data_IF_414036870740
#
_entry.id   IF_414036870740
#
_cell.length_a   1.000
_cell.length_b   1.000
_cell.length_c   1.000
_cell.angle_alpha   90.00
_cell.angle_beta   90.00
_cell.angle_gamma   90.00
#
_symmetry.space_group_name_H-M   'P 1'
#
loop_
_entity.id
_entity.type
_entity.pdbx_description
1 polymer ?
#
# COMPACT_ATOMS: atom_id res chain seq x y z
N UNK A 1 5.70 -19.27 -6.98
CA UNK A 1 4.42 -19.01 -6.78
C UNK A 1 3.80 -20.34 -7.22
N UNK A 2 4.10 -21.16 -8.22
CA UNK A 2 3.59 -22.36 -8.22
C UNK A 2 3.52 -23.72 -7.16
N UNK A 3 4.36 -23.39 -6.05
CA UNK A 3 5.24 -24.17 -5.32
C UNK A 3 4.28 -23.89 -3.97
N UNK A 4 3.83 -22.76 -3.89
CA UNK A 4 3.35 -22.49 -2.75
C UNK A 4 1.60 -23.03 -2.48
N UNK A 5 1.08 -23.10 -3.35
CA UNK A 5 -0.66 -23.57 -3.76
C UNK A 5 -1.29 -22.72 -3.04
N UNK A 6 -1.02 -21.11 -3.91
CA UNK A 6 -1.83 -19.82 -3.32
C UNK A 6 -2.74 -20.18 -4.39
N UNK A 7 -4.39 -19.42 -3.74
CA UNK A 7 -5.17 -19.45 -4.19
C UNK A 7 -4.94 -18.24 -5.34
N UNK A 8 -5.80 -18.67 -6.66
CA UNK A 8 -5.19 -17.88 -8.00
C UNK A 8 -6.62 -18.31 -8.19
N UNK A 9 -7.54 -16.95 -8.92
CA UNK A 9 -8.45 -16.75 -9.28
C UNK A 9 -8.53 -15.34 -10.58
N UNK A 10 -9.16 -15.68 -11.92
CA UNK A 10 -9.31 -15.26 -12.86
C UNK A 10 -10.69 -14.04 -12.35
N UNK A 11 -10.28 -12.79 -13.26
CA UNK A 11 -11.10 -11.61 -13.06
C UNK A 11 -12.39 -12.41 -13.32
N UNK A 12 -13.53 -12.15 -12.26
CA UNK A 12 -14.48 -12.52 -12.06
C UNK A 12 -15.58 -11.97 -13.49
N UNK A 13 -15.44 -11.06 -14.50
CA UNK A 13 -15.87 -10.41 -15.25
C UNK A 13 -14.73 -9.72 -16.46
N UNK A 14 -15.08 -10.09 -17.55
CA UNK A 14 -14.60 -9.67 -19.13
C UNK A 14 -14.07 -7.85 -18.93
N UNK A 15 -12.99 -7.40 -19.14
CA UNK A 15 -12.37 -6.53 -19.03
C UNK A 15 -13.13 -4.66 -19.41
N UNK A 16 -14.59 -5.34 -20.11
CA UNK A 16 -15.17 -4.14 -20.17
C UNK A 16 -16.56 -4.09 -20.07
N UNK A 17 -16.59 -5.09 -18.81
CA UNK A 17 -17.99 -5.34 -18.46
C UNK A 17 -18.27 -4.37 -16.99
N UNK A 18 -19.19 -3.96 -16.83
CA UNK A 18 -19.39 -3.14 -15.54
C UNK A 18 -19.90 -3.96 -14.46
N UNK A 19 -19.36 -3.86 -13.22
CA UNK A 19 -20.15 -4.30 -12.43
C UNK A 19 -21.62 -4.25 -12.51
N UNK A 20 -22.23 -5.10 -11.69
CA UNK A 20 -23.98 -4.93 -11.56
C UNK A 20 -23.87 -4.77 -10.14
N UNK A 21 -25.27 -4.15 -9.85
CA UNK A 21 -25.59 -3.30 -8.38
C UNK A 21 -25.83 -4.16 -7.54
N UNK A 22 -25.99 -5.83 -7.88
CA UNK A 22 -26.08 -6.58 -6.56
C UNK A 22 -24.40 -6.77 -6.28
N UNK A 23 -23.56 -6.69 -6.59
CA UNK A 23 -22.33 -7.26 -6.61
C UNK A 23 -21.37 -6.10 -5.61
N UNK A 24 -21.98 -4.81 -6.15
CA UNK A 24 -21.65 -3.57 -4.45
C UNK A 24 -22.11 -4.23 -3.42
N UNK A 25 -21.26 -3.81 -2.86
CA UNK A 25 -21.13 -4.02 -1.08
C UNK A 25 -21.33 -5.68 -0.27
N UNK A 26 -21.77 -6.81 -1.74
CA UNK A 26 -21.29 -8.23 -1.49
C UNK A 26 -19.89 -8.43 -1.20
N UNK A 27 -19.83 -9.90 -0.01
CA UNK A 27 -18.39 -10.35 -0.18
C UNK A 27 -18.16 -11.30 -0.58
N UNK A 28 -18.09 -12.44 -1.15
CA UNK A 28 -18.46 -13.88 -1.29
C UNK A 28 -17.77 -14.70 -1.07
N UNK A 29 -16.49 -14.71 -1.06
CA UNK A 29 -15.49 -15.29 -0.70
C UNK A 29 -14.56 -14.46 0.09
N UNK A 30 -14.49 -14.10 1.47
CA UNK A 30 -13.42 -13.21 1.60
C UNK A 30 -12.11 -13.91 1.57
N UNK A 31 -12.38 -15.32 2.35
CA UNK A 31 -10.71 -16.20 2.24
C UNK A 31 -9.31 -16.23 1.79
N UNK A 32 -10.33 -16.14 0.08
CA UNK A 32 -9.20 -15.65 -1.04
C UNK A 32 -8.52 -15.04 -1.05
N UNK A 33 -8.68 -13.55 -0.13
CA UNK A 33 -8.07 -12.38 0.20
C UNK A 33 -6.61 -13.04 0.90
N UNK A 34 -6.71 -13.68 1.76
CA UNK A 34 -5.20 -14.13 2.89
C UNK A 34 -4.13 -13.67 1.77
N UNK A 35 -4.08 -14.15 0.74
CA UNK A 35 -2.76 -13.96 -0.67
C UNK A 35 -2.28 -12.81 -0.36
N UNK A 36 -2.74 -11.83 0.03
CA UNK A 36 -2.11 -10.51 -0.01
C UNK A 36 -1.08 -10.91 1.29
N UNK A 37 -1.43 -11.29 2.37
CA UNK A 37 -0.49 -11.73 3.59
C UNK A 37 0.88 -12.59 3.34
N UNK A 38 -0.10 -13.69 2.58
CA UNK A 38 0.89 -14.55 1.81
C UNK A 38 2.17 -13.97 0.73
N UNK A 39 1.74 -13.19 0.25
CA UNK A 39 2.56 -12.24 -0.82
C UNK A 39 3.50 -11.28 0.01
N UNK A 40 2.94 -10.54 1.37
CA UNK A 40 4.01 -10.01 2.21
C UNK A 40 5.27 -10.80 2.48
N UNK A 41 4.68 -12.12 2.86
CA UNK A 41 5.60 -12.81 3.47
C UNK A 41 6.75 -13.13 1.96
N UNK A 42 6.48 -13.49 1.11
CA UNK A 42 7.09 -13.71 0.10
C UNK A 42 8.14 -12.90 -0.11
N UNK A 43 7.56 -11.39 -0.31
CA UNK A 43 8.67 -10.39 -0.70
C UNK A 43 9.36 -9.68 0.51
N UNK A 44 9.22 -10.28 1.73
CA UNK A 44 9.94 -10.44 3.34
C UNK A 44 10.92 -11.04 3.37
N UNK A 45 10.82 -12.35 2.55
CA UNK A 45 11.65 -13.22 2.48
C UNK A 45 12.91 -12.59 1.74
N UNK A 46 12.42 -12.46 0.20
CA UNK A 46 12.98 -11.65 -1.13
C UNK A 46 13.84 -10.82 -0.62
N UNK A 47 13.61 -9.61 0.28
CA UNK A 47 14.02 -8.49 0.03
C UNK A 47 15.03 -8.79 1.69
N UNK A 48 15.07 -9.59 2.17
CA UNK A 48 15.76 -10.01 3.01
C UNK A 48 17.11 -10.90 3.08
N UNK A 49 17.33 -11.26 1.56
CA UNK A 49 18.25 -11.67 1.25
C UNK A 49 19.17 -10.65 -0.02
N UNK A 50 18.52 -9.55 0.29
CA UNK A 50 19.64 -8.63 -0.53
C UNK A 50 20.25 -8.33 0.71
N UNK A 51 21.67 -7.89 0.27
CA UNK A 51 22.64 -7.34 1.27
C UNK A 51 22.28 -6.09 1.49
N UNK A 52 22.58 -6.22 3.12
CA UNK A 52 22.32 -4.58 3.35
C UNK A 52 20.57 -4.69 4.17
N UNK A 53 19.95 -5.79 3.65
CA UNK A 53 18.47 -5.10 4.29
C UNK A 53 18.45 -6.27 5.47
N UNK A 54 17.34 -5.60 6.28
CA UNK A 54 16.97 -6.19 7.65
C UNK A 54 15.61 -6.15 7.75
N UNK A 55 14.88 -7.48 8.15
CA UNK A 55 13.38 -6.99 8.32
C UNK A 55 13.23 -7.54 10.16
N UNK A 56 12.29 -6.88 10.40
CA UNK A 56 11.95 -7.18 11.98
C UNK A 56 10.73 -6.85 12.02
N UNK A 57 9.88 -7.43 12.95
CA UNK A 57 8.71 -7.90 13.44
C UNK A 57 8.07 -6.66 13.77
N UNK A 58 6.91 -6.12 13.52
CA UNK A 58 6.03 -5.10 14.31
C UNK A 58 5.16 -5.70 14.58
N UNK A 59 4.71 -5.21 16.18
CA UNK A 59 3.73 -5.45 17.21
C UNK A 59 2.49 -4.52 16.41
N UNK A 60 0.95 -4.65 16.86
CA UNK A 60 0.05 -4.28 16.10
C UNK A 60 0.02 -2.00 16.54
N UNK A 61 -0.46 -1.40 15.76
CA UNK A 61 -0.14 -0.15 16.19
C UNK A 61 -0.95 0.72 15.01
N UNK A 62 -1.26 1.72 15.50
CA UNK A 62 -2.64 2.71 14.41
C UNK A 62 -2.14 2.65 13.10
N UNK A 63 -2.82 2.90 12.15
CA UNK A 63 -2.21 3.21 10.66
C UNK A 63 -2.83 4.54 10.40
N UNK A 64 -3.09 5.76 11.99
CA UNK A 64 -3.60 6.81 11.54
C UNK A 64 -3.36 7.38 12.97
N UNK A 65 -3.06 8.67 12.96
CA UNK A 65 -3.23 9.23 14.10
C UNK A 65 -4.42 9.67 14.60
N UNK A 66 -5.44 9.70 14.36
CA UNK A 66 -6.63 9.88 14.56
C UNK A 66 -7.32 8.62 15.16
N UNK A 67 -6.81 7.33 14.69
CA UNK A 67 -7.56 6.14 14.70
C UNK A 67 -8.45 6.01 13.76
N UNK A 68 -8.99 6.84 12.74
CA UNK A 68 -10.05 6.00 11.39
C UNK A 68 -9.38 5.45 10.86
N UNK A 69 -8.08 5.05 10.46
CA UNK A 69 -8.27 3.50 9.62
C UNK A 69 -8.19 2.58 10.37
N UNK A 70 -8.11 2.78 11.76
CA UNK A 70 -8.14 1.77 12.61
C UNK A 70 -6.64 1.21 12.78
N UNK A 71 -6.27 -0.03 13.48
CA UNK A 71 -4.63 -0.36 13.27
C UNK A 71 -4.33 -1.98 12.29
N UNK A 72 -2.96 -2.07 12.19
CA UNK A 72 -3.03 -3.26 11.82
C UNK A 72 -2.58 -4.43 12.94
N UNK A 73 -2.52 -5.61 12.70
CA UNK A 73 -2.59 -6.88 13.76
C UNK A 73 -1.15 -6.88 13.83
N UNK A 74 -0.70 -7.44 13.11
CA UNK A 74 0.72 -7.35 12.82
C UNK A 74 1.53 -6.54 11.68
N UNK A 75 2.82 -6.60 11.37
CA UNK A 75 3.37 -6.07 10.13
C UNK A 75 5.03 -6.54 10.23
N UNK A 76 5.79 -6.26 9.49
CA UNK A 76 7.19 -6.27 9.16
C UNK A 76 7.83 -4.88 8.53
N UNK A 77 8.82 -4.16 9.22
CA UNK A 77 9.71 -3.39 8.87
C UNK A 77 10.64 -3.82 7.74
N UNK A 78 11.16 -3.47 6.41
CA UNK A 78 12.36 -3.87 6.06
C UNK A 78 12.92 -2.33 5.80
N UNK A 79 14.55 -2.68 6.12
CA UNK A 79 15.01 -1.22 6.37
C UNK A 79 16.69 -2.21 5.14
N UNK A 80 17.08 -0.78 4.79
CA UNK A 80 18.14 -0.98 3.87
C UNK A 80 19.47 0.00 4.83
N UNK A 81 20.81 -0.54 4.85
CA UNK A 81 21.82 0.33 5.12
C UNK A 81 22.33 1.25 3.99
N UNK A 82 21.86 1.37 2.91
CA UNK A 82 22.10 2.42 1.54
C UNK A 82 21.66 3.28 2.19
N UNK A 83 22.23 4.35 1.98
CA UNK A 83 21.96 5.76 2.39
C UNK A 83 20.31 6.63 1.63
N UNK A 84 20.06 7.12 1.90
CA UNK A 84 18.73 7.78 1.38
C UNK A 84 17.62 7.08 1.31
N UNK A 85 17.43 5.65 1.79
CA UNK A 85 16.46 4.76 1.36
C UNK A 85 15.48 4.71 2.75
N UNK A 86 14.11 4.81 2.31
CA UNK A 86 13.00 4.93 3.09
C UNK A 86 12.56 3.43 3.51
N UNK A 87 12.66 3.11 4.83
CA UNK A 87 11.79 1.73 5.00
C UNK A 87 10.78 1.31 5.00
N UNK A 88 10.64 0.31 4.15
CA UNK A 88 9.10 -0.26 3.70
C UNK A 88 8.16 -1.13 4.92
N UNK A 89 7.05 -1.20 4.84
CA UNK A 89 6.46 -1.54 6.53
C UNK A 89 5.09 -2.43 5.27
N UNK A 90 5.32 -3.81 5.86
CA UNK A 90 4.44 -4.39 5.03
C UNK A 90 3.84 -4.98 6.48
N UNK A 91 2.15 -4.47 6.60
CA UNK A 91 0.94 -4.28 7.76
C UNK A 91 -0.04 -4.92 7.21
N UNK A 92 -0.14 -6.18 8.13
CA UNK A 92 -1.45 -7.00 7.99
C UNK A 92 -2.41 -6.94 8.68
N UNK A 93 -3.61 -6.88 8.20
CA UNK A 93 -4.85 -6.43 8.90
C UNK A 93 -6.00 -7.40 8.67
N UNK A 94 -6.70 -8.20 9.77
CA UNK A 94 -7.94 -8.71 9.53
C UNK A 94 -9.16 -8.00 9.99
N UNK A 95 -9.41 -7.61 8.19
CA UNK A 95 -10.84 -6.21 8.95
C UNK A 95 -12.28 -7.07 8.76
N UNK A 96 -12.89 -6.84 10.07
CA UNK A 96 -13.92 -6.99 10.10
C UNK A 96 -14.86 -6.78 9.06
N UNK A 97 -15.59 -7.81 8.26
CA UNK A 97 -16.87 -7.04 7.04
C UNK A 97 -17.97 -6.74 8.06
N UNK A 98 -18.24 -5.72 8.17
CA UNK A 98 -19.63 -5.18 8.56
C UNK A 98 -20.66 -5.17 7.76
N UNK A 99 -21.44 -6.42 7.57
CA UNK A 99 -23.12 -6.29 7.57
C UNK A 99 -23.59 -5.57 8.19
N UNK A 100 -23.58 -4.69 8.67
CA UNK A 100 -24.28 -3.19 9.39
C UNK A 100 -24.56 -4.14 10.70
N UNK A 101 -24.45 -5.18 11.07
CA UNK A 101 -25.12 -5.71 12.62
C UNK A 101 -23.57 -6.04 13.08
N UNK A 102 -22.83 -4.87 13.48
CA UNK A 102 -21.81 -5.42 14.71
C UNK A 102 -21.55 -7.00 15.94
N UNK A 103 -21.32 -8.24 15.52
CA UNK A 103 -21.01 -9.28 15.91
C UNK A 103 -19.86 -9.18 15.93
N UNK A 104 -19.19 -9.27 17.59
CA UNK A 104 -17.86 -10.42 17.41
C UNK A 104 -17.69 -11.52 16.55
N UNK A 105 -16.90 -12.03 16.12
CA UNK A 105 -16.57 -13.30 15.44
C UNK A 105 -16.90 -13.56 14.28
N UNK A 106 -17.83 -12.40 13.00
CA UNK A 106 -18.07 -12.63 12.06
C UNK A 106 -16.84 -12.49 10.73
N UNK A 107 -16.65 -13.25 9.41
CA UNK A 107 -15.48 -13.01 9.09
C UNK A 107 -15.49 -11.94 8.63
N UNK A 108 -13.57 -12.12 8.52
CA UNK A 108 -12.47 -11.32 8.39
C UNK A 108 -12.11 -11.06 6.93
N UNK A 109 -11.77 -9.71 6.72
CA UNK A 109 -11.07 -9.87 4.96
C UNK A 109 -9.64 -9.05 5.57
N UNK A 110 -8.67 -9.85 4.81
CA UNK A 110 -7.12 -10.05 4.68
C UNK A 110 -6.88 -8.66 4.04
N UNK A 111 -6.70 -7.41 4.64
CA UNK A 111 -6.40 -6.29 3.94
C UNK A 111 -4.29 -6.50 4.49
N UNK A 112 -3.55 -5.81 3.38
CA UNK A 112 -2.23 -5.54 3.60
C UNK A 112 -2.26 -4.09 3.27
N UNK A 113 -1.62 -3.05 4.29
CA UNK A 113 -0.96 -1.67 4.23
C UNK A 113 0.74 -1.93 3.72
N UNK A 114 0.36 -0.95 2.88
CA UNK A 114 2.41 -0.82 2.77
C UNK A 114 2.47 0.61 3.28
N UNK A 115 3.47 0.38 4.03
CA UNK A 115 3.43 1.96 4.51
C UNK A 115 4.91 2.47 3.90
N UNK A 116 5.31 3.72 4.42
CA UNK A 116 7.04 3.98 4.41
C UNK A 116 7.38 4.89 5.59
N UNK A 117 8.98 4.23 6.04
CA UNK A 117 9.44 5.17 7.16
C UNK A 117 8.49 4.84 8.40
N UNK A 118 7.24 5.26 8.51
CA UNK A 118 6.55 4.96 10.33
C UNK A 118 5.27 4.24 9.45
N UNK A 119 4.49 3.27 10.29
CA UNK A 119 2.64 3.11 9.49
C UNK A 119 1.72 3.71 9.16
N UNK A 120 1.90 5.15 9.40
CA UNK A 120 1.07 6.68 9.30
C UNK A 120 1.28 6.71 7.46
N UNK A 121 1.91 6.49 6.49
CA UNK A 121 2.47 7.01 5.83
C UNK A 121 2.47 6.27 4.69
N UNK A 122 1.46 5.87 4.55
CA UNK A 122 0.22 4.83 4.34
C UNK A 122 1.25 5.33 2.10
N UNK A 123 1.47 4.20 1.11
CA UNK A 123 1.39 4.38 0.17
C UNK A 123 0.17 3.42 -0.66
N UNK A 124 0.13 2.50 -0.33
CA UNK A 124 -1.43 1.37 -0.86
C UNK A 124 -1.59 0.50 0.22
N UNK A 125 -3.10 0.18 0.16
CA UNK A 125 -3.73 -0.63 0.83
C UNK A 125 -4.39 -1.62 -0.16
N UNK A 126 -4.57 -2.91 -0.08
CA UNK A 126 -5.20 -3.84 -0.75
C UNK A 126 -5.89 -5.14 -0.15
N UNK A 127 -6.57 -5.70 -0.73
CA UNK A 127 -7.47 -4.71 -1.54
C UNK A 127 -8.15 -3.83 -0.94
N UNK A 128 -8.15 -2.82 -1.82
CA UNK A 128 -8.79 -1.33 -1.50
C UNK A 128 -10.43 -0.99 -1.53
N UNK A 129 -11.13 -2.57 -1.74
CA UNK A 129 -12.49 -2.64 -1.57
C UNK A 129 -12.41 -4.40 -1.80
N UNK A 130 -13.23 -4.70 -0.97
CA UNK A 130 -12.99 -6.29 -0.42
C UNK A 130 -14.45 -6.78 -1.33
N UNK A 131 -15.27 -5.80 -1.76
CA UNK A 131 -17.28 -6.13 -2.68
C UNK A 131 -16.23 -6.66 -4.47
N UNK A 132 -16.75 -7.69 -4.17
CA UNK A 132 -17.14 -8.62 -5.89
C UNK A 132 -17.44 -7.52 -6.82
N UNK A 133 -17.79 -6.50 -7.13
CA UNK A 133 -17.91 -5.41 -8.37
C UNK A 133 -16.54 -4.78 -8.43
N UNK A 134 -15.84 -4.81 -7.11
CA UNK A 134 -14.21 -4.35 -7.41
C UNK A 134 -12.93 -4.89 -7.34
N UNK A 135 -13.70 -6.58 -7.64
CA UNK A 135 -12.76 -7.87 -7.65
C UNK A 135 -12.41 -8.18 -9.07
N UNK A 136 -10.68 -7.69 -9.29
CA UNK A 136 -10.26 -8.32 -11.10
C UNK A 136 -9.19 -8.97 -11.07
N UNK A 137 -9.66 -9.99 -10.21
CA UNK A 137 -8.99 -11.39 -10.45
C UNK A 137 -7.59 -10.63 -9.42
N UNK A 138 -7.04 -12.44 -8.57
CA UNK A 138 -5.71 -12.68 -8.04
C UNK A 138 -4.54 -11.81 -8.78
N UNK A 139 -4.82 -12.05 -9.81
CA UNK A 139 -3.60 -11.65 -10.83
C UNK A 139 -3.32 -9.82 -10.66
N UNK A 140 -4.08 -9.13 -10.75
CA UNK A 140 -4.23 -7.75 -10.92
C UNK A 140 -3.99 -6.83 -9.46
N UNK A 141 -4.72 -8.11 -8.28
CA UNK A 141 -4.08 -7.90 -7.17
C UNK A 141 -2.98 -7.79 -6.88
N UNK A 142 -2.27 -8.82 -6.98
CA UNK A 142 -0.70 -8.95 -6.79
C UNK A 142 0.01 -8.05 -7.64
N UNK A 143 -0.16 -8.08 -9.10
CA UNK A 143 0.19 -6.67 -9.58
C UNK A 143 0.42 -5.62 -8.92
N UNK A 144 -0.87 -5.07 -8.48
CA UNK A 144 -0.59 -3.93 -7.51
C UNK A 144 0.06 -4.17 -6.46
N UNK A 145 0.24 -5.22 -5.53
CA UNK A 145 1.46 -5.16 -4.34
C UNK A 145 2.70 -4.86 -5.06
N UNK A 146 2.91 -6.09 -6.10
CA UNK A 146 4.30 -5.61 -6.56
C UNK A 146 5.04 -4.65 -7.19
N UNK A 147 3.85 -3.86 -7.57
CA UNK A 147 4.74 -1.98 -8.09
C UNK A 147 4.59 -1.54 -7.07
N UNK A 148 3.93 -1.26 -6.05
CA UNK A 148 3.72 -0.54 -4.65
C UNK A 148 5.11 -1.24 -4.10
N UNK A 149 5.58 -1.95 -3.62
CA UNK A 149 7.01 -2.80 -3.63
C UNK A 149 8.28 -2.27 -4.20
N UNK A 150 7.73 -2.64 -5.33
CA UNK A 150 9.27 -1.79 -7.11
C UNK A 150 9.38 -0.63 -6.55
N UNK A 151 8.42 0.48 -6.49
CA UNK A 151 8.67 1.59 -6.24
C UNK A 151 9.33 2.16 -4.98
N UNK A 152 9.10 1.20 -3.68
CA UNK A 152 10.09 1.48 -2.68
C UNK A 152 11.16 1.35 -3.09
N UNK A 153 11.57 -0.28 -3.77
CA UNK A 153 12.80 -0.40 -3.63
C UNK A 153 13.31 -0.42 -4.77
N UNK A 154 13.23 -0.12 -5.78
CA UNK A 154 13.75 0.42 -7.19
C UNK A 154 14.11 1.76 -6.82
N UNK A 155 13.25 2.62 -6.34
CA UNK A 155 13.34 4.11 -5.89
C UNK A 155 13.50 5.01 -7.37
N UNK A 156 13.40 5.90 -7.49
CA UNK A 156 13.08 6.92 -6.31
C UNK A 156 11.96 7.33 -6.05
N UNK A 157 11.65 7.11 -4.95
CA UNK A 157 10.22 7.37 -4.26
C UNK A 157 10.22 9.00 -3.46
N UNK A 158 8.71 9.62 -3.63
CA UNK A 158 8.47 10.88 -2.81
C UNK A 158 7.22 10.67 -2.45
N UNK A 159 7.03 10.99 -1.32
CA UNK A 159 5.38 11.18 -0.69
C UNK A 159 5.73 12.39 -0.19
N UNK A 160 4.52 13.17 -0.11
CA UNK A 160 4.15 14.73 0.35
C UNK A 160 3.07 14.15 1.19
N UNK A 161 3.07 14.50 2.28
CA UNK A 161 1.65 14.92 3.16
C UNK A 161 1.21 15.73 3.42
N UNK A 162 0.19 16.39 3.24
CA UNK A 162 -0.35 18.24 4.02
C UNK A 162 -1.71 17.91 4.76
N UNK A 163 -2.26 18.36 5.46
CA UNK A 163 -3.25 18.51 6.45
C UNK A 163 -4.22 18.01 5.60
N UNK A 164 -4.45 17.64 4.57
CA UNK A 164 -5.68 17.39 3.83
C UNK A 164 -5.81 16.74 2.41
N UNK A 165 -4.58 16.64 1.91
CA UNK A 165 -3.97 16.32 0.42
C UNK A 165 -2.19 15.16 0.67
N UNK A 166 -2.55 14.15 -0.32
CA UNK A 166 -1.61 13.39 -0.12
C UNK A 166 -0.85 13.35 -1.64
N UNK A 167 0.65 13.41 -1.89
CA UNK A 167 0.80 12.79 -3.01
C UNK A 167 2.23 12.00 -3.03
N UNK A 168 2.46 11.21 -3.94
CA UNK A 168 3.18 10.16 -4.54
C UNK A 168 3.56 10.44 -5.74
N UNK A 169 4.98 9.90 -5.98
CA UNK A 169 5.65 10.10 -7.08
C UNK A 169 6.98 8.90 -7.33
N UNK A 170 7.20 8.42 -8.26
CA UNK A 170 8.39 7.82 -8.99
C UNK A 170 8.39 7.65 -10.40
N UNK A 171 9.76 8.02 -10.88
CA UNK A 171 9.87 7.64 -12.48
C UNK A 171 8.89 7.54 -13.54
N UNK A 172 8.09 6.44 -13.13
CA UNK A 172 6.78 5.52 -14.06
C UNK A 172 5.66 6.51 -13.77
N UNK A 173 5.01 7.48 -12.89
CA UNK A 173 4.28 8.40 -12.34
C UNK A 173 3.70 8.50 -10.94
N UNK A 174 2.87 8.97 -11.11
CA UNK A 174 2.50 9.25 -9.82
C UNK A 174 1.10 9.37 -8.91
N UNK A 175 0.61 10.10 -8.20
CA UNK A 175 -0.65 10.29 -7.80
C UNK A 175 -1.02 11.43 -6.75
N UNK A 176 -2.16 12.19 -6.76
CA UNK A 176 -1.98 13.42 -6.01
C UNK A 176 -4.00 12.95 -5.53
N UNK A 177 -4.32 13.19 -4.32
CA UNK A 177 -5.74 12.82 -3.99
C UNK A 177 -5.82 13.33 -2.26
N UNK A 178 -7.00 14.03 -1.86
CA UNK A 178 -7.55 14.81 -0.72
C UNK A 178 -8.92 14.74 -0.90
N UNK A 179 -9.20 15.72 0.45
CA UNK A 179 -10.83 16.03 0.95
C UNK A 179 -10.99 17.14 0.95
N UNK A 180 -9.77 18.03 -0.06
CA UNK A 180 -9.79 19.74 -0.07
C UNK A 180 -8.98 19.96 -1.11
N UNK A 181 -8.75 21.53 -1.41
CA UNK A 181 -8.26 22.17 -2.40
C UNK A 181 -6.83 22.05 -2.04
N UNK A 182 -6.30 20.86 -2.13
CA UNK A 182 -4.56 20.52 -2.23
C UNK A 182 -4.15 21.42 -3.64
N UNK A 183 -2.50 21.42 -3.85
CA UNK A 183 -1.83 21.49 -4.80
C UNK A 183 -2.03 21.35 -6.05
N UNK A 184 -1.80 21.87 -7.21
CA UNK A 184 -2.29 21.33 -8.32
C UNK A 184 -1.22 20.03 -8.35
N UNK A 185 -2.24 18.92 -9.11
CA UNK A 185 -1.40 17.69 -9.07
C UNK A 185 0.11 17.77 -10.27
N UNK A 186 0.28 18.52 -11.44
CA UNK A 186 1.26 18.79 -11.61
C UNK A 186 2.28 19.52 -11.25
N UNK A 187 1.92 20.14 -10.69
CA UNK A 187 2.80 21.26 -9.67
C UNK A 187 3.17 20.04 -8.87
N UNK A 188 2.43 19.58 -8.16
CA UNK A 188 2.91 18.66 -7.17
C UNK A 188 3.92 17.18 -7.57
N UNK A 189 3.93 17.09 -9.03
CA UNK A 189 4.34 16.19 -9.61
C UNK A 189 5.95 16.68 -9.86
N UNK A 190 6.07 17.78 -9.80
CA UNK A 190 7.33 18.74 -10.28
C UNK A 190 7.97 18.90 -9.35
N UNK A 191 7.35 19.37 -8.19
CA UNK A 191 7.96 19.57 -7.13
C UNK A 191 8.68 18.01 -6.38
N UNK A 192 7.65 17.07 -6.64
CA UNK A 192 8.32 15.48 -6.21
C UNK A 192 9.47 15.44 -6.74
N UNK A 193 9.92 15.55 -8.29
CA UNK A 193 10.91 15.31 -8.76
C UNK A 193 12.31 16.24 -8.91
N UNK A 194 11.86 17.44 -8.60
CA UNK A 194 12.88 18.25 -7.97
C UNK A 194 13.71 17.74 -6.68
N UNK A 195 12.48 17.66 -5.49
CA UNK A 195 12.91 16.67 -4.17
C UNK A 195 13.93 15.66 -4.53
N UNK A 196 13.87 14.74 -5.21
CA UNK A 196 14.62 13.71 -5.84
C UNK A 196 16.08 14.13 -6.73
N UNK A 197 16.11 15.12 -7.13
CA UNK A 197 17.42 15.96 -7.61
C UNK A 197 18.51 16.68 -6.43
N UNK A 198 17.58 16.69 -5.30
CA UNK A 198 18.03 17.30 -4.06
C UNK A 198 17.96 18.57 -4.16
N UNK A 199 17.41 19.22 -4.95
CA UNK A 199 16.78 20.61 -4.66
C UNK A 199 16.30 21.26 -3.63
N UNK A 200 16.77 22.39 -2.89
CA UNK A 200 16.11 22.90 -1.91
C UNK A 200 14.97 23.56 -2.54
N UNK A 201 13.78 22.68 -2.51
CA UNK A 201 12.25 23.16 -2.91
C UNK A 201 11.46 23.72 -1.45
N UNK A 202 10.93 25.03 -1.76
CA UNK A 202 9.76 25.31 -1.09
C UNK A 202 7.86 24.55 -0.97
N UNK A 203 8.29 23.94 -0.30
CA UNK A 203 6.69 23.03 0.15
C UNK A 203 5.76 23.65 0.18
N UNK A 204 4.48 23.65 0.13
CA UNK A 204 3.10 23.72 0.94
C UNK A 204 3.39 23.85 2.00
N UNK A 205 2.64 24.81 2.63
CA UNK A 205 2.80 24.76 4.37
C UNK A 205 2.29 23.56 4.96
N UNK A 206 3.13 23.39 5.98
CA UNK A 206 2.73 22.16 6.78
C UNK A 206 2.75 20.83 5.83
N UNK A 207 3.74 20.80 4.62
CA UNK A 207 3.77 19.61 4.24
C UNK A 207 5.27 18.61 4.83
N UNK A 208 4.75 17.52 5.33
CA UNK A 208 5.82 16.50 5.38
C UNK A 208 6.13 16.18 3.94
N UNK A 209 7.59 15.62 4.23
CA UNK A 209 8.00 15.38 2.75
C UNK A 209 8.61 13.91 3.08
N UNK A 210 8.93 12.91 2.28
CA UNK A 210 9.64 11.32 2.40
C UNK A 210 10.35 11.36 1.07
N UNK A 211 11.49 11.26 0.89
CA UNK A 211 12.28 10.78 0.06
C UNK A 211 13.26 9.73 -0.04
N UNK A 212 12.94 8.91 -0.69
CA UNK A 212 13.43 7.66 -0.75
C UNK A 212 14.73 7.25 -2.37
N UNK A 213 15.39 7.38 -1.99
CA UNK A 213 16.22 6.50 -2.70
C UNK A 213 16.67 4.84 -3.01
N UNK A 214 17.20 4.18 -4.39
CA UNK A 214 16.99 2.87 -4.93
C UNK A 214 17.12 2.12 -3.82
N UNK A 215 17.02 1.53 -3.26
CA UNK A 215 17.71 -0.08 -2.18
C UNK A 215 18.77 -0.82 -3.44
N UNK A 216 18.93 -1.32 -4.72
CA UNK A 216 19.27 -1.18 -5.56
C UNK A 216 20.56 -0.95 -6.43
N UNK A 217 21.48 -1.44 -6.65
CA UNK A 217 22.82 -0.69 -6.31
C UNK A 217 22.72 0.03 -7.59
#
# INVERSE_FOLDING_TARGET
>A
WAERDLPSWPSPRPAMDPPRDEEYSRVSDPARYRIVHERARAWTELLSELPGVRSESMPSAPLDANGRLGSFDRGTRLTSDREGTLPLLLLERDAAITDHAGSDGGPTLAVLHLAVAEPTVELAFHPDCGCDACDWGSADLLEAIDEAVRHVVAGPLVILEGPRWQAQWHPDGGSSGGAGRGPDHDRVMELCRRLTEGEDVRLPRRTRAFVGSSWLP
#
